data_IF_122414765557
#
_entry.id   IF_122414765557
#
_cell.length_a   1.000
_cell.length_b   1.000
_cell.length_c   1.000
_cell.angle_alpha   90.00
_cell.angle_beta   90.00
_cell.angle_gamma   90.00
#
_symmetry.space_group_name_H-M   'P 1'
#
loop_
_entity.id
_entity.type
_entity.pdbx_description
1 polymer ?
#
# COMPACT_ATOMS: atom_id res chain seq x y z
N UNK A 1 -14.78 1.95 34.29
CA UNK A 1 -13.68 2.09 33.63
C UNK A 1 -13.36 3.70 33.45
N UNK A 2 -12.60 4.35 33.24
CA UNK A 2 -11.86 5.90 33.26
C UNK A 2 -12.61 6.10 32.05
N UNK A 3 -13.03 7.77 31.62
CA UNK A 3 -12.81 8.38 30.35
C UNK A 3 -11.53 7.88 29.69
N UNK A 4 -10.63 8.32 29.96
CA UNK A 4 -9.24 8.32 29.43
C UNK A 4 -8.39 6.85 29.06
N UNK A 5 -9.40 5.53 29.47
CA UNK A 5 -9.02 4.42 29.35
C UNK A 5 -10.16 4.22 28.40
N UNK A 6 -11.53 4.57 28.28
CA UNK A 6 -12.31 3.76 27.01
C UNK A 6 -11.46 5.07 25.80
N UNK A 7 -11.13 6.05 25.99
CA UNK A 7 -11.48 6.81 24.77
C UNK A 7 -9.67 5.98 24.19
N UNK A 8 -8.55 6.02 24.71
CA UNK A 8 -7.31 4.98 24.16
C UNK A 8 -8.09 3.63 23.15
N UNK A 9 -8.85 3.01 24.49
CA UNK A 9 -9.75 1.79 23.87
C UNK A 9 -10.22 2.44 22.48
N UNK A 10 -10.97 2.98 22.15
CA UNK A 10 -11.70 3.36 21.02
C UNK A 10 -10.61 3.67 19.75
N UNK A 11 -9.85 4.79 19.97
CA UNK A 11 -8.78 4.47 19.27
C UNK A 11 -7.80 3.74 18.95
N UNK A 12 -7.79 2.62 19.77
CA UNK A 12 -7.15 1.25 19.24
C UNK A 12 -8.16 0.70 18.60
N UNK A 13 -9.07 0.68 18.58
CA UNK A 13 -10.11 0.07 17.66
C UNK A 13 -9.93 0.29 16.45
N UNK A 14 -9.91 1.63 16.33
CA UNK A 14 -9.89 2.60 15.12
C UNK A 14 -8.63 2.31 14.40
N UNK A 15 -7.70 2.15 15.24
CA UNK A 15 -6.37 2.02 14.42
C UNK A 15 -5.68 0.31 13.63
N UNK A 16 -6.76 -0.51 14.67
CA UNK A 16 -6.82 -1.88 14.35
C UNK A 16 -7.43 -1.90 12.94
N UNK A 17 -8.98 -1.52 12.92
CA UNK A 17 -9.95 -1.80 11.99
C UNK A 17 -9.24 -1.87 10.42
N UNK A 18 -8.26 -1.22 9.93
CA UNK A 18 -7.54 -1.00 8.45
C UNK A 18 -6.68 -0.19 8.58
N UNK A 19 -5.45 -0.76 7.37
CA UNK A 19 -4.76 0.53 7.10
C UNK A 19 -4.86 1.97 6.99
N UNK A 20 -5.97 1.96 6.28
CA UNK A 20 -6.40 3.72 6.10
C UNK A 20 -6.69 4.65 7.07
N UNK A 21 -7.00 3.96 8.35
CA UNK A 21 -6.99 4.93 9.72
C UNK A 21 -5.90 5.00 9.90
N UNK A 22 -5.34 3.78 10.28
CA UNK A 22 -3.38 4.13 10.24
C UNK A 22 -3.16 5.34 9.73
N UNK A 23 -2.76 5.29 8.13
CA UNK A 23 -2.06 6.19 6.65
C UNK A 23 -2.57 7.52 7.52
N UNK A 24 -4.07 7.52 8.02
CA UNK A 24 -4.53 8.71 8.04
C UNK A 24 -4.38 9.16 9.03
N UNK A 25 -4.19 9.14 10.64
CA UNK A 25 -3.80 9.01 11.62
C UNK A 25 -2.32 9.59 11.62
N UNK A 26 -1.76 8.69 11.05
CA UNK A 26 -0.02 9.41 10.83
C UNK A 26 0.21 10.23 10.05
N UNK A 27 -0.09 10.82 9.21
CA UNK A 27 -0.21 12.08 8.01
C UNK A 27 -0.95 12.69 8.91
N UNK A 28 -1.88 12.57 10.24
CA UNK A 28 -2.05 13.87 10.56
C UNK A 28 -1.70 14.04 12.19
N UNK A 29 -0.32 13.57 12.00
CA UNK A 29 0.96 13.49 13.38
C UNK A 29 0.75 13.00 14.74
N UNK A 30 -0.08 12.02 14.58
CA UNK A 30 -1.12 11.57 15.54
C UNK A 30 -0.16 10.45 16.57
N UNK A 31 0.94 9.85 15.96
CA UNK A 31 2.04 9.57 16.76
C UNK A 31 3.15 10.53 17.44
N UNK A 32 3.23 11.56 17.07
CA UNK A 32 3.94 12.66 18.07
C UNK A 32 2.91 13.20 19.47
N UNK A 33 1.49 13.14 18.71
CA UNK A 33 0.62 13.28 19.81
C UNK A 33 0.63 12.30 21.14
N UNK A 34 0.75 11.27 20.55
CA UNK A 34 0.81 9.73 21.79
C UNK A 34 2.18 10.49 22.77
N UNK A 35 3.04 9.84 21.73
CA UNK A 35 4.58 9.83 22.42
C UNK A 35 4.64 11.40 23.48
N UNK A 36 4.32 12.59 22.90
CA UNK A 36 4.13 13.50 24.20
C UNK A 36 3.10 13.16 25.18
N UNK A 37 2.33 12.83 24.92
CA UNK A 37 1.34 12.42 25.55
C UNK A 37 1.63 11.05 26.87
N UNK A 38 2.58 10.48 26.36
CA UNK A 38 3.59 9.18 27.36
C UNK A 38 4.36 9.74 28.09
N UNK A 39 5.61 10.99 27.54
CA UNK A 39 6.06 11.59 28.44
C UNK A 39 5.42 12.57 29.63
N UNK A 40 4.57 13.02 29.57
CA UNK A 40 3.34 13.83 31.00
C UNK A 40 2.92 12.60 31.75
N UNK A 41 2.24 11.19 31.20
CA UNK A 41 2.22 10.57 32.40
C UNK A 41 3.38 9.75 32.47
N UNK A 42 4.03 9.33 32.00
CA UNK A 42 5.45 8.68 32.65
C UNK A 42 5.88 9.71 33.84
N UNK A 43 5.96 11.10 33.40
CA UNK A 43 6.72 11.94 34.73
C UNK A 43 5.75 12.61 35.50
N UNK A 44 4.07 12.47 35.31
CA UNK A 44 3.09 12.72 36.52
C UNK A 44 2.82 11.77 37.39
N UNK A 45 3.25 10.63 37.10
CA UNK A 45 2.35 9.39 37.30
C UNK A 45 3.08 8.52 37.83
N UNK A 46 3.90 9.61 39.18
CA UNK A 46 4.52 8.39 40.19
C UNK A 46 4.14 7.33 40.82
N UNK A 47 3.00 7.45 41.25
CA UNK A 47 1.87 6.16 41.73
C UNK A 47 1.37 5.47 40.92
N UNK A 48 1.87 4.80 38.76
CA UNK A 48 1.53 4.24 38.36
C UNK A 48 0.36 3.52 38.42
N UNK A 49 -0.77 4.42 38.60
CA UNK A 49 -2.87 4.17 38.87
C UNK A 49 -2.86 4.16 37.16
N UNK A 50 -2.58 4.50 36.62
CA UNK A 50 -3.34 3.99 35.12
C UNK A 50 -2.52 3.14 34.11
N UNK A 51 -3.70 1.73 33.42
CA UNK A 51 -2.97 1.17 32.66
C UNK A 51 -2.64 1.72 31.58
N UNK A 52 -1.54 2.11 31.19
CA UNK A 52 -0.97 2.48 29.40
C UNK A 52 -1.35 1.15 28.58
N UNK A 53 -1.35 0.16 28.73
CA UNK A 53 -1.76 -0.87 27.87
C UNK A 53 -1.54 -0.67 26.71
N UNK A 54 -2.79 0.05 26.82
CA UNK A 54 -3.85 0.28 25.31
C UNK A 54 -3.21 1.61 24.74
N UNK A 55 -2.93 2.68 25.06
CA UNK A 55 -1.71 3.18 24.43
C UNK A 55 -0.58 3.22 24.13
N UNK A 56 0.23 2.18 24.58
CA UNK A 56 1.53 1.52 24.23
C UNK A 56 1.13 0.76 22.69
N UNK A 57 -0.10 0.07 22.56
CA UNK A 57 -0.78 -0.67 21.64
C UNK A 57 -1.10 0.30 20.17
N UNK A 58 -1.41 1.58 20.96
CA UNK A 58 -2.18 2.40 19.68
C UNK A 58 -0.51 3.25 18.97
N UNK A 59 0.49 3.56 19.65
CA UNK A 59 1.98 3.87 19.59
C UNK A 59 2.66 2.52 18.37
N UNK A 60 2.60 1.36 19.04
CA UNK A 60 3.04 0.16 18.35
C UNK A 60 2.01 0.54 16.54
N UNK A 61 1.04 0.36 16.74
CA UNK A 61 0.39 0.39 15.72
C UNK A 61 1.10 1.32 14.31
N UNK A 62 0.75 2.50 14.91
CA UNK A 62 0.88 3.65 13.99
C UNK A 62 2.33 3.66 13.95
N UNK A 63 3.66 3.38 14.91
CA UNK A 63 4.74 3.69 13.86
C UNK A 63 5.31 2.19 13.39
N UNK A 64 4.49 1.15 13.74
CA UNK A 64 4.42 -0.25 12.47
C UNK A 64 4.06 0.61 11.34
N UNK A 65 3.48 1.28 11.02
CA UNK A 65 2.77 1.80 9.93
C UNK A 65 3.69 2.88 9.29
N UNK A 66 3.96 3.75 10.21
CA UNK A 66 4.82 4.85 9.70
C UNK A 66 5.72 5.47 10.94
N UNK A 67 7.04 5.80 10.30
CA UNK A 67 7.94 6.20 11.78
C UNK A 67 8.24 6.64 11.02
N UNK A 68 8.51 8.65 11.65
CA UNK A 68 9.44 8.99 11.35
C UNK A 68 10.83 9.46 12.11
N UNK A 69 11.98 10.03 11.47
CA UNK A 69 12.92 9.89 12.47
C UNK A 69 12.65 10.88 13.81
N UNK A 70 12.20 12.14 13.80
CA UNK A 70 11.73 12.54 14.99
C UNK A 70 11.06 11.69 15.69
N UNK A 71 10.34 11.19 15.50
CA UNK A 71 9.56 10.09 16.75
C UNK A 71 10.21 9.20 16.83
N UNK A 72 11.00 8.69 16.37
CA UNK A 72 11.71 7.58 16.89
C UNK A 72 13.00 7.80 17.59
N UNK A 73 13.70 9.12 16.96
CA UNK A 73 14.35 9.90 18.55
C UNK A 73 13.62 9.92 20.08
N UNK A 74 12.39 10.53 19.42
CA UNK A 74 11.53 10.88 20.80
C UNK A 74 11.31 10.16 21.81
N UNK A 75 10.61 8.68 21.21
CA UNK A 75 10.30 7.55 22.03
C UNK A 75 11.72 6.91 22.13
N UNK A 76 12.42 6.71 21.79
CA UNK A 76 14.21 6.47 22.53
C UNK A 76 14.55 7.17 23.58
N UNK A 77 14.02 8.61 23.63
CA UNK A 77 14.65 9.43 24.58
C UNK A 77 13.64 9.11 25.79
N UNK A 78 12.19 8.94 25.35
CA UNK A 78 11.13 8.30 26.80
C UNK A 78 11.82 7.19 26.98
N UNK A 79 12.14 5.93 26.39
CA UNK A 79 12.65 4.83 27.02
C UNK A 79 14.01 4.77 27.61
N UNK A 80 14.93 6.11 27.50
CA UNK A 80 16.08 6.50 28.28
C UNK A 80 15.28 6.88 30.05
N UNK A 81 14.34 7.33 29.72
CA UNK A 81 13.95 8.14 30.83
C UNK A 81 13.31 7.10 31.49
N UNK A 82 12.59 6.41 31.46
CA UNK A 82 11.75 5.42 31.61
C UNK A 82 12.05 4.21 31.39
N UNK A 83 12.65 3.34 31.90
CA UNK A 83 12.84 1.83 31.39
C UNK A 83 11.50 0.86 31.55
N UNK A 84 10.79 0.97 30.91
CA UNK A 84 9.46 0.43 30.42
C UNK A 84 9.83 -0.82 29.87
N UNK A 85 9.90 -1.89 30.45
CA UNK A 85 9.50 -2.89 29.17
C UNK A 85 8.81 -3.48 28.31
N UNK A 86 7.52 -2.85 28.88
CA UNK A 86 6.15 -2.95 27.72
C UNK A 86 6.45 -1.81 26.59
N UNK A 87 6.79 -0.53 27.02
CA UNK A 87 7.47 0.38 25.96
C UNK A 87 7.95 0.01 24.67
N UNK A 88 9.17 -0.85 25.23
CA UNK A 88 10.38 -1.38 24.74
C UNK A 88 9.86 -2.25 23.88
N UNK A 89 9.03 -3.34 24.66
CA UNK A 89 8.20 -4.42 23.43
C UNK A 89 7.67 -4.04 22.41
N UNK A 90 6.65 -2.35 22.60
CA UNK A 90 5.83 -2.09 21.32
C UNK A 90 6.70 -1.72 20.50
N UNK A 91 7.86 -0.90 20.80
CA UNK A 91 9.01 -0.32 19.41
C UNK A 91 9.25 -2.03 19.30
N UNK A 92 10.00 -2.92 19.62
CA UNK A 92 9.87 -4.16 19.15
C UNK A 92 9.16 -5.27 17.81
N UNK A 93 7.89 -4.67 18.41
CA UNK A 93 6.83 -4.97 17.70
C UNK A 93 6.52 -3.91 16.39
N UNK A 94 6.54 -2.95 16.87
CA UNK A 94 6.43 -1.90 15.75
C UNK A 94 7.28 -1.98 14.51
N UNK A 95 8.97 -2.57 14.97
CA UNK A 95 9.79 -2.08 13.92
C UNK A 95 9.85 -3.71 13.51
N UNK A 96 9.55 -4.61 13.72
CA UNK A 96 9.04 -6.01 13.51
C UNK A 96 7.79 -6.66 13.04
N UNK A 97 7.21 -5.59 13.09
CA UNK A 97 5.86 -5.65 12.47
C UNK A 97 5.76 -5.97 10.41
N UNK A 98 4.58 -6.61 10.38
CA UNK A 98 4.65 -7.20 8.84
C UNK A 98 4.48 -5.79 7.93
N UNK A 99 4.00 -4.62 8.38
CA UNK A 99 3.79 -2.99 8.06
C UNK A 99 4.99 -2.64 7.30
N UNK A 100 6.07 -2.61 7.95
CA UNK A 100 7.22 -2.09 8.37
C UNK A 100 8.33 -2.83 7.43
N UNK A 101 7.89 -4.45 6.70
CA UNK A 101 9.11 -5.03 5.64
C UNK A 101 7.86 -4.82 4.29
N UNK A 102 8.73 -4.17 3.63
CA UNK A 102 8.36 -3.81 2.05
C UNK A 102 8.27 -5.11 1.59
N UNK A 103 8.14 -5.16 0.24
CA UNK A 103 7.25 -6.32 -0.51
C UNK A 103 8.45 -7.90 -0.07
N UNK A 104 7.90 -8.92 0.76
CA UNK A 104 8.38 -10.08 0.67
C UNK A 104 8.94 -10.68 -0.08
N UNK A 105 8.71 -10.18 -1.56
CA UNK A 105 9.91 -10.66 -2.81
C UNK A 105 9.19 -9.65 -3.84
N UNK A 106 10.60 -9.49 -4.13
CA UNK A 106 10.57 -8.71 -5.51
C UNK A 106 10.85 -9.59 -6.79
N UNK A 107 9.93 -9.21 -7.92
CA UNK A 107 10.84 -9.51 -9.03
C UNK A 107 11.32 -8.77 -9.94
N UNK A 108 12.12 -9.07 -10.88
CA UNK A 108 12.53 -8.67 -12.19
C UNK A 108 12.20 -8.71 -13.06
N UNK A 109 12.06 -8.10 -14.20
CA UNK A 109 11.60 -8.15 -15.44
C UNK A 109 12.17 -7.15 -16.57
N UNK A 110 12.43 -8.17 -16.97
CA UNK A 110 13.18 -7.46 -18.50
C UNK A 110 12.15 -6.70 -19.37
N UNK A 111 11.17 -6.70 -19.14
CA UNK A 111 10.30 -5.80 -20.52
C UNK A 111 9.35 -6.45 -21.33
N UNK A 112 10.04 -7.43 -22.03
CA UNK A 112 10.48 -8.20 -23.18
C UNK A 112 9.37 -9.47 -23.14
N UNK A 113 10.34 -10.49 -22.27
CA UNK A 113 10.09 -11.80 -22.40
C UNK A 113 9.38 -12.56 -21.16
N UNK A 114 9.42 -11.55 -19.91
CA UNK A 114 9.21 -12.01 -18.75
C UNK A 114 7.97 -11.20 -18.10
N UNK A 115 7.52 -12.15 -17.36
CA UNK A 115 5.95 -11.95 -16.53
C UNK A 115 6.00 -13.03 -15.75
N UNK A 116 4.78 -13.13 -14.85
CA UNK A 116 4.34 -13.68 -13.86
C UNK A 116 3.16 -14.50 -14.43
N UNK A 117 2.90 -15.41 -15.13
CA UNK A 117 1.21 -16.34 -15.19
C UNK A 117 1.07 -16.99 -13.70
N UNK A 118 0.12 -16.65 -13.25
CA UNK A 118 -1.14 -17.06 -12.41
C UNK A 118 -2.04 -18.17 -12.87
N UNK A 119 -2.10 -19.28 -12.34
CA UNK A 119 -3.66 -20.07 -12.64
C UNK A 119 -4.47 -19.54 -12.73
N UNK A 120 -5.11 -19.26 -13.93
CA UNK A 120 -6.29 -18.34 -14.66
C UNK A 120 -7.30 -19.55 -13.32
N UNK A 121 -8.06 -18.69 -12.46
CA UNK A 121 -9.57 -18.58 -12.34
C UNK A 121 -10.27 -18.68 -13.15
N UNK A 122 -11.03 -19.61 -13.30
CA UNK A 122 -12.20 -19.19 -14.31
C UNK A 122 -13.76 -18.11 -14.25
N UNK A 123 -13.61 -18.13 -13.28
CA UNK A 123 -14.16 -16.84 -13.01
C UNK A 123 -13.75 -15.95 -12.06
N UNK A 124 -14.37 -14.77 -12.61
CA UNK A 124 -13.88 -13.30 -11.89
C UNK A 124 -14.13 -13.45 -10.14
N UNK A 125 -12.86 -13.69 -9.94
CA UNK A 125 -13.12 -13.86 -8.20
C UNK A 125 -13.72 -13.11 -6.97
N UNK A 126 -14.58 -12.17 -7.66
CA UNK A 126 -15.18 -11.81 -6.42
C UNK A 126 -17.00 -10.99 -6.89
N UNK A 127 -17.22 -11.27 -6.71
CA UNK A 127 -19.44 -10.69 -6.65
C UNK A 127 -18.95 -9.31 -5.83
N UNK A 128 -18.22 -8.92 -4.62
CA UNK A 128 -18.12 -7.88 -4.16
C UNK A 128 -17.13 -6.82 -4.29
N UNK A 129 -16.31 -6.66 -5.36
CA UNK A 129 -15.47 -5.99 -6.24
C UNK A 129 -13.87 -6.61 -5.23
N UNK A 130 -12.64 -6.20 -6.12
CA UNK A 130 -11.52 -6.29 -5.72
C UNK A 130 -10.53 -5.31 -5.63
N UNK A 131 -9.36 -5.30 -4.76
CA UNK A 131 -8.56 -4.49 -4.96
C UNK A 131 -7.26 -5.03 -4.86
N UNK A 132 -6.35 -4.36 -5.35
CA UNK A 132 -5.10 -4.74 -6.22
C UNK A 132 -4.35 -3.97 -6.03
N UNK A 133 -3.14 -4.15 -5.07
CA UNK A 133 -1.97 -2.88 -4.45
C UNK A 133 -0.74 -3.44 -5.21
N UNK A 134 0.15 -3.24 -5.72
CA UNK A 134 1.42 -3.32 -6.06
C UNK A 134 2.65 -2.08 -5.64
N UNK A 135 3.96 -2.13 -5.42
CA UNK A 135 5.03 -1.41 -5.77
C UNK A 135 6.00 -2.06 -6.95
N UNK A 136 6.18 -0.88 -7.61
CA UNK A 136 6.46 -0.87 -8.83
C UNK A 136 8.10 -0.25 -9.08
N UNK A 137 8.94 -0.41 -9.49
CA UNK A 137 10.25 0.25 -10.13
C UNK A 137 10.39 0.19 -11.33
N UNK A 138 10.58 1.51 -12.10
CA UNK A 138 10.82 1.31 -13.43
C UNK A 138 12.83 2.42 -14.04
N UNK A 139 13.43 1.32 -14.23
CA UNK A 139 14.44 1.64 -14.49
C UNK A 139 14.56 2.62 -15.41
N UNK A 140 13.74 2.18 -16.40
CA UNK A 140 13.62 3.37 -17.87
C UNK A 140 12.58 3.29 -18.72
N UNK A 141 12.34 4.73 -19.46
CA UNK A 141 11.69 4.44 -20.69
C UNK A 141 12.12 4.90 -21.80
N UNK A 142 12.12 3.67 -22.54
CA UNK A 142 12.49 4.21 -23.96
C UNK A 142 11.92 5.33 -24.99
N UNK A 143 13.72 6.35 -24.77
CA UNK A 143 12.89 8.25 -25.39
C UNK A 143 12.49 8.12 -26.67
N UNK A 144 11.06 8.36 -26.46
CA UNK A 144 9.68 8.94 -27.47
C UNK A 144 9.25 10.06 -27.07
N UNK A 145 9.63 11.12 -26.06
CA UNK A 145 8.90 12.11 -26.54
C UNK A 145 8.76 12.83 -27.59
N UNK A 146 7.94 12.64 -28.57
CA UNK A 146 6.88 13.35 -29.60
C UNK A 146 5.83 13.62 -29.76
N UNK A 147 5.03 14.68 -29.73
CA UNK A 147 3.49 14.81 -29.83
C UNK A 147 2.97 13.76 -30.64
N UNK A 148 3.33 12.63 -31.29
CA UNK A 148 2.66 11.63 -32.07
C UNK A 148 2.24 10.38 -30.96
N UNK A 149 3.49 10.10 -30.20
CA UNK A 149 3.37 9.29 -29.49
C UNK A 149 2.49 9.58 -27.69
N UNK A 150 2.09 10.35 -27.93
CA UNK A 150 1.07 11.01 -27.38
C UNK A 150 -0.22 11.07 -27.85
N UNK A 151 -0.13 11.73 -28.67
CA UNK A 151 -1.48 11.46 -29.42
C UNK A 151 -1.96 9.60 -29.89
N UNK A 152 -0.78 9.16 -30.16
CA UNK A 152 -1.17 7.74 -30.57
C UNK A 152 -1.38 6.76 -29.39
N UNK A 153 -0.87 7.75 -28.11
CA UNK A 153 -0.89 6.82 -26.71
C UNK A 153 -2.62 6.85 -26.73
N UNK A 154 -3.33 8.16 -26.18
CA UNK A 154 -4.69 8.77 -26.25
C UNK A 154 -5.38 8.05 -27.11
N UNK A 155 -4.98 7.73 -28.60
CA UNK A 155 -5.64 7.40 -29.58
C UNK A 155 -5.77 5.50 -29.14
N UNK A 156 -4.77 4.68 -28.88
CA UNK A 156 -4.81 3.71 -28.55
C UNK A 156 -5.85 3.43 -26.85
N UNK A 157 -5.62 4.20 -26.06
CA UNK A 157 -6.67 4.35 -25.02
C UNK A 157 -7.90 4.66 -25.31
N UNK A 158 -8.27 4.95 -26.35
CA UNK A 158 -9.45 5.32 -26.88
C UNK A 158 -10.15 4.29 -28.18
N UNK A 159 -9.47 3.58 -28.56
CA UNK A 159 -9.40 2.10 -29.47
C UNK A 159 -10.22 0.77 -28.65
N UNK A 160 -9.34 0.75 -27.42
CA UNK A 160 -9.18 0.01 -26.27
C UNK A 160 -10.93 -0.32 -25.77
N UNK A 161 -11.66 1.25 -25.80
CA UNK A 161 -13.05 1.08 -25.04
C UNK A 161 -13.86 0.63 -26.06
N UNK A 162 -13.45 -0.08 -27.86
CA UNK A 162 -14.43 -0.11 -28.72
C UNK A 162 -14.34 -1.71 -28.64
N UNK A 163 -13.53 -2.55 -27.69
CA UNK A 163 -13.76 -4.04 -27.28
C UNK A 163 -13.07 -4.50 -27.92
N UNK A 164 -12.01 -4.56 -29.25
CA UNK A 164 -11.36 -5.09 -30.14
C UNK A 164 -10.16 -5.24 -29.80
N UNK A 165 -9.77 -5.38 -28.11
CA UNK A 165 -8.14 -6.24 -28.29
C UNK A 165 -8.64 -7.51 -27.72
N UNK A 166 -8.29 -8.97 -28.90
CA UNK A 166 -8.20 -10.27 -28.37
C UNK A 166 -6.90 -10.74 -27.33
N UNK A 167 -7.32 -10.77 -26.37
CA UNK A 167 -6.49 -11.25 -25.18
C UNK A 167 -6.45 -12.64 -25.22
N UNK A 168 -5.27 -12.93 -25.77
CA UNK A 168 -4.50 -14.22 -25.40
C UNK A 168 -3.26 -14.48 -26.59
N UNK A 169 -2.91 -13.51 -26.67
CA UNK A 169 -1.14 -13.90 -27.18
C UNK A 169 -0.24 -12.69 -26.64
N UNK A 170 0.41 -13.87 -26.02
CA UNK A 170 2.23 -12.88 -25.73
C UNK A 170 2.63 -13.17 -27.74
N UNK A 171 2.35 -12.11 -28.11
CA UNK A 171 2.43 -12.12 -29.64
C UNK A 171 3.92 -11.22 -29.72
N UNK A 172 4.51 -11.88 -29.50
CA UNK A 172 5.31 -11.70 -30.88
C UNK A 172 5.09 -10.82 -32.44
N UNK A 173 5.14 -9.82 -32.27
CA UNK A 173 4.16 -9.08 -33.27
C UNK A 173 5.06 -7.78 -33.99
N UNK A 174 6.24 -7.94 -34.90
CA UNK A 174 6.34 -6.99 -35.43
C UNK A 174 5.27 -6.12 -36.22
N UNK A 175 5.25 -5.06 -35.27
CA UNK A 175 4.23 -4.10 -36.07
C UNK A 175 3.51 -2.96 -34.85
N UNK A 176 3.29 -3.90 -33.93
CA UNK A 176 2.37 -3.13 -32.85
C UNK A 176 3.28 -2.69 -31.61
N UNK A 177 3.07 -1.38 -31.28
CA UNK A 177 4.58 -0.61 -30.25
C UNK A 177 4.78 -1.44 -29.02
N UNK A 178 5.67 -1.90 -28.34
CA UNK A 178 5.86 -1.82 -27.23
C UNK A 178 5.14 -2.03 -26.09
N UNK A 179 4.05 -2.67 -25.59
CA UNK A 179 3.12 -2.20 -24.16
C UNK A 179 3.50 -3.46 -23.65
N UNK A 180 4.37 -2.95 -22.49
CA UNK A 180 4.43 -3.59 -21.13
C UNK A 180 3.38 -4.10 -20.40
N UNK A 181 2.80 -5.37 -20.08
CA UNK A 181 1.16 -5.11 -19.50
C UNK A 181 1.68 -5.42 -17.93
N UNK A 182 1.39 -4.66 -16.67
CA UNK A 182 1.43 -4.64 -15.87
C UNK A 182 0.85 -5.57 -15.11
N UNK A 183 -1.09 -5.23 -15.47
CA UNK A 183 -1.48 -6.52 -14.73
C UNK A 183 -2.74 -6.68 -16.05
N UNK A 184 -2.88 -7.69 -16.05
CA UNK A 184 -4.13 -8.41 -17.06
C UNK A 184 -4.98 -9.32 -16.27
N UNK A 185 -5.97 -8.94 -16.13
CA UNK A 185 -7.09 -9.32 -15.19
C UNK A 185 -7.71 -9.63 -16.65
N UNK A 186 -8.69 -11.10 -17.41
CA UNK A 186 -8.84 -10.93 -18.21
C UNK A 186 -9.93 -12.13 -18.23
N UNK A 187 -11.07 -12.30 -18.22
CA UNK A 187 -11.84 -13.58 -18.48
C UNK A 187 -11.91 -13.98 -19.91
N UNK A 188 -11.15 -15.41 -19.74
CA UNK A 188 -10.90 -15.95 -21.66
C UNK A 188 -11.97 -15.63 -22.56
N UNK A 189 -12.74 -15.80 -21.90
CA UNK A 189 -14.34 -15.86 -23.06
C UNK A 189 -14.69 -15.32 -23.70
N UNK A 190 -14.65 -13.83 -22.85
CA UNK A 190 -15.21 -12.75 -23.50
C UNK A 190 -14.03 -11.03 -22.88
N UNK A 191 -13.25 -11.66 -23.09
CA UNK A 191 -11.91 -10.19 -22.38
C UNK A 191 -12.52 -9.36 -21.49
N UNK A 192 -13.72 -9.71 -20.75
CA UNK A 192 -14.36 -8.70 -19.80
C UNK A 192 -13.09 -8.62 -18.40
N UNK A 193 -12.79 -7.61 -18.11
CA UNK A 193 -12.02 -7.16 -17.13
C UNK A 193 -10.88 -6.11 -17.20
N UNK A 194 -9.95 -6.04 -16.54
CA UNK A 194 -9.13 -4.85 -16.14
C UNK A 194 -7.38 -5.08 -16.68
N UNK A 195 -7.34 -4.65 -17.30
CA UNK A 195 -5.47 -4.28 -17.88
C UNK A 195 -4.96 -2.94 -17.84
N UNK A 196 -3.88 -3.09 -16.95
CA UNK A 196 -3.17 -2.00 -16.96
C UNK A 196 -1.50 -2.15 -17.44
N UNK A 197 -1.43 -1.02 -18.32
CA UNK A 197 -0.18 -1.32 -19.01
C UNK A 197 0.44 0.16 -19.38
N UNK A 198 1.62 0.27 -19.67
CA UNK A 198 2.20 0.98 -20.67
C UNK A 198 2.49 1.51 -21.71
N UNK A 199 2.31 2.85 -21.99
CA UNK A 199 2.24 2.69 -24.12
C UNK A 199 3.10 3.93 -23.93
N UNK A 200 4.41 3.77 -24.29
CA UNK A 200 5.62 4.61 -23.94
C UNK A 200 5.78 5.16 -22.27
N UNK A 201 5.69 6.47 -21.97
CA UNK A 201 5.72 6.44 -20.55
C UNK A 201 4.08 6.98 -19.66
N UNK A 202 2.89 6.12 -20.53
CA UNK A 202 1.98 6.40 -20.43
C UNK A 202 1.23 5.22 -19.73
N UNK A 203 1.06 5.35 -18.05
CA UNK A 203 0.14 3.95 -17.63
C UNK A 203 -1.48 4.39 -18.34
N UNK A 204 -1.98 3.21 -18.74
CA UNK A 204 -3.06 3.02 -19.57
C UNK A 204 -3.75 2.19 -18.69
N UNK A 205 -4.77 2.60 -18.35
CA UNK A 205 -5.88 1.51 -17.69
C UNK A 205 -7.26 1.31 -18.14
N UNK A 206 -7.31 -0.17 -18.48
CA UNK A 206 -8.38 -0.16 -19.53
C UNK A 206 -9.54 -0.88 -18.32
N UNK A 207 -10.71 -0.80 -18.92
CA UNK A 207 -11.68 -1.87 -18.34
C UNK A 207 -12.63 -1.84 -19.07
N UNK A 208 -12.95 -3.51 -19.29
CA UNK A 208 -13.77 -4.09 -20.21
C UNK A 208 -15.10 -4.44 -19.56
N UNK A 209 -16.43 -3.83 -19.51
CA UNK A 209 -17.47 -4.74 -19.16
C UNK A 209 -17.24 -5.35 -17.91
N UNK A 210 -17.40 -4.90 -16.94
CA UNK A 210 -17.70 -5.12 -15.49
C UNK A 210 -18.36 -4.19 -14.77
N UNK A 211 -18.42 -4.43 -13.15
CA UNK A 211 -18.82 -3.55 -12.43
C UNK A 211 -17.56 -3.52 -11.41
N UNK A 212 -17.06 -2.15 -11.26
CA UNK A 212 -15.89 -1.92 -10.64
C UNK A 212 -16.58 -1.72 -9.32
#
# INVERSE_FOLDING_TARGET
MSPRTRMVRGLLAILRSCTRNRAMCSTAGLLSVLLRSLEEILSKDSDKKWNASSLFQCVQHLAGHSLSVEDLHRWLQILKTSLSSPLMSALEKAVSGKESRGPSCSFEFVGESSGLLGPGETRWPFTNGYAFATWIYIESFADTLNASTAAAAIAAASAAKSGNTSAANVHTGEGTGHMPRLFSFLTPENNQGIEVYFYAQFLVVESSNGKG
#
